data_IF_425261567440
#
_entry.id   IF_425261567440
#
_cell.length_a   1.000
_cell.length_b   1.000
_cell.length_c   1.000
_cell.angle_alpha   90.00
_cell.angle_beta   90.00
_cell.angle_gamma   90.00
#
_symmetry.space_group_name_H-M   'P 1'
#
loop_
_entity.id
_entity.type
_entity.pdbx_description
1 polymer ?
#
# COMPACT_ATOMS: atom_id res chain seq x y z
N UNK A 1 -0.98 27.37 -0.78
CA UNK A 1 -0.30 28.03 -0.79
C UNK A 1 1.31 27.78 -0.49
N UNK A 2 2.35 28.54 -0.51
CA UNK A 2 3.68 28.58 -0.38
C UNK A 2 4.32 29.16 0.19
N UNK A 3 5.13 28.42 1.28
CA UNK A 3 5.60 29.39 1.74
C UNK A 3 7.31 29.20 1.75
N UNK A 4 8.03 30.53 2.04
CA UNK A 4 9.26 30.56 1.62
C UNK A 4 10.05 31.24 2.55
N UNK A 5 11.47 30.08 2.58
CA UNK A 5 12.52 30.60 3.56
C UNK A 5 13.52 30.63 3.45
N UNK A 6 14.64 31.24 4.10
CA UNK A 6 16.50 31.30 3.61
C UNK A 6 17.15 30.37 4.77
N UNK A 7 17.74 29.59 4.13
CA UNK A 7 18.18 28.43 5.18
C UNK A 7 20.13 28.43 4.87
N UNK A 8 20.68 27.97 5.69
CA UNK A 8 22.05 27.34 5.30
C UNK A 8 21.92 25.75 5.15
N UNK A 9 22.27 25.05 4.34
CA UNK A 9 22.56 23.81 4.09
C UNK A 9 23.57 23.58 5.34
N UNK A 10 22.61 22.22 6.80
CA UNK A 10 23.66 21.99 7.46
C UNK A 10 24.91 21.24 7.27
N UNK A 11 24.91 20.56 6.20
CA UNK A 11 26.47 19.54 6.09
C UNK A 11 27.34 21.17 5.43
N UNK A 12 27.16 21.53 3.99
CA UNK A 12 28.16 22.00 3.61
C UNK A 12 27.93 24.20 3.51
N UNK A 13 26.83 24.65 4.45
CA UNK A 13 26.28 25.72 4.65
C UNK A 13 25.78 26.08 3.30
N UNK A 14 25.68 26.07 2.33
CA UNK A 14 25.16 26.38 0.84
C UNK A 14 23.98 27.39 1.67
N UNK A 15 24.13 28.60 0.76
CA UNK A 15 22.84 29.09 1.09
C UNK A 15 21.35 28.93 -0.07
N UNK A 16 20.29 28.38 0.91
CA UNK A 16 19.04 27.98 -0.25
C UNK A 16 18.13 28.67 0.13
N UNK A 17 17.47 29.29 -0.50
CA UNK A 17 15.99 29.41 -0.66
C UNK A 17 15.03 28.42 -0.52
N UNK A 18 14.46 27.87 0.31
CA UNK A 18 13.33 26.97 -0.16
C UNK A 18 12.25 27.37 0.13
N UNK A 19 11.08 26.37 -0.53
CA UNK A 19 10.22 27.00 -1.16
C UNK A 19 9.12 25.70 -0.94
N UNK A 20 8.05 25.87 0.07
CA UNK A 20 7.07 24.49 0.48
C UNK A 20 5.88 24.83 0.30
N UNK A 21 5.55 23.75 -0.96
CA UNK A 21 3.82 24.03 -1.00
C UNK A 21 3.08 23.06 -0.20
N UNK A 22 2.40 24.29 0.57
CA UNK A 22 1.34 23.43 1.83
C UNK A 22 -0.17 22.91 1.55
N UNK A 23 -0.25 21.94 1.59
CA UNK A 23 -1.40 20.73 1.35
C UNK A 23 -2.14 20.58 2.32
N UNK A 24 -1.75 20.78 4.02
CA UNK A 24 -2.74 20.11 4.79
C UNK A 24 -1.91 20.64 6.46
N UNK A 25 -2.48 20.23 7.36
CA UNK A 25 -2.08 21.10 8.71
C UNK A 25 -0.74 20.59 9.04
N UNK A 26 -0.17 19.43 8.90
CA UNK A 26 0.95 19.09 9.49
C UNK A 26 1.68 18.13 8.00
N UNK A 27 2.85 18.46 7.33
CA UNK A 27 3.06 18.35 6.28
C UNK A 27 4.61 17.58 6.11
N UNK A 28 5.49 16.86 6.63
CA UNK A 28 6.77 16.34 6.36
C UNK A 28 7.06 16.77 4.82
N UNK A 29 8.47 17.00 4.38
CA UNK A 29 9.35 17.22 3.18
C UNK A 29 11.08 16.98 3.47
N UNK A 30 11.20 16.35 2.62
CA UNK A 30 12.84 16.09 2.68
C UNK A 30 13.00 17.02 0.97
N UNK A 31 14.60 17.72 1.04
CA UNK A 31 14.62 17.94 -0.20
C UNK A 31 16.59 17.54 0.08
N UNK A 32 16.95 17.30 -1.34
CA UNK A 32 18.52 17.49 -1.56
C UNK A 32 19.08 18.98 -1.36
N UNK A 33 20.29 19.27 -0.50
CA UNK A 33 21.28 20.47 -0.92
C UNK A 33 21.10 20.33 -2.39
N UNK A 34 21.55 21.36 -2.78
CA UNK A 34 21.95 21.46 -4.71
C UNK A 34 23.21 21.04 -4.97
N UNK A 35 24.32 21.43 -3.68
CA UNK A 35 25.71 21.90 -3.79
C UNK A 35 26.49 20.38 -3.54
N UNK A 36 25.84 19.80 -2.61
CA UNK A 36 26.33 18.44 -1.48
C UNK A 36 25.34 17.66 -1.69
N UNK A 37 24.29 17.71 -1.77
CA UNK A 37 23.65 16.48 -2.02
C UNK A 37 23.07 15.92 -0.58
N UNK A 38 22.92 16.37 0.47
CA UNK A 38 22.63 15.95 1.66
C UNK A 38 21.37 16.91 1.80
N UNK A 39 21.16 15.39 2.83
CA UNK A 39 19.33 15.39 3.17
C UNK A 39 18.58 16.81 3.94
N UNK A 40 18.32 17.76 3.66
CA UNK A 40 17.48 18.71 4.31
C UNK A 40 15.97 18.06 4.70
N UNK A 41 15.77 18.16 5.62
CA UNK A 41 14.85 17.48 6.34
C UNK A 41 13.51 18.78 6.96
N UNK A 42 12.66 18.67 7.36
CA UNK A 42 11.82 19.85 8.17
C UNK A 42 9.90 18.99 7.82
N UNK A 43 9.19 20.22 8.68
CA UNK A 43 7.44 19.59 8.44
C UNK A 43 7.63 21.04 8.04
N UNK A 44 6.24 21.54 7.72
CA UNK A 44 5.45 22.79 7.95
C UNK A 44 4.39 21.85 8.95
N UNK A 45 3.92 23.12 10.01
CA UNK A 45 3.27 22.95 10.60
C UNK A 45 2.25 23.66 11.05
N UNK A 46 0.55 23.60 11.11
CA UNK A 46 -0.44 24.42 11.27
C UNK A 46 0.45 25.01 12.83
N UNK A 47 0.28 26.61 13.29
CA UNK A 47 0.40 27.36 14.07
C UNK A 47 -0.54 27.46 15.42
N UNK A 48 -0.80 27.82 16.12
CA UNK A 48 -2.43 28.58 16.97
C UNK A 48 -2.99 29.28 16.62
N UNK A 49 -2.41 30.17 15.34
CA UNK A 49 -2.91 31.34 15.09
C UNK A 49 -3.14 30.67 13.28
N UNK A 50 -3.62 29.37 13.06
CA UNK A 50 -4.02 28.45 11.74
C UNK A 50 -3.19 28.68 10.42
N UNK A 51 -2.03 29.96 10.55
CA UNK A 51 -1.00 29.79 9.95
C UNK A 51 0.22 28.71 9.54
N UNK A 52 0.27 28.36 8.66
CA UNK A 52 1.74 27.08 8.26
C UNK A 52 2.59 27.82 8.46
N UNK A 53 3.69 27.15 9.38
CA UNK A 53 4.82 27.29 9.52
C UNK A 53 5.66 26.32 9.47
N UNK A 54 7.20 26.66 9.16
CA UNK A 54 8.11 25.86 9.05
C UNK A 54 8.50 25.34 10.50
N UNK A 55 9.12 23.87 10.72
CA UNK A 55 9.71 23.38 11.79
C UNK A 55 10.84 22.66 11.15
N UNK A 56 12.31 23.45 11.52
CA UNK A 56 13.13 22.74 11.07
C UNK A 56 14.19 22.61 11.97
N UNK A 57 14.35 21.41 12.40
CA UNK A 57 14.94 21.14 13.85
C UNK A 57 16.28 21.70 13.40
N UNK A 58 17.19 21.05 12.84
CA UNK A 58 18.50 20.61 12.31
C UNK A 58 18.84 21.91 10.88
N UNK A 59 18.40 22.83 10.93
CA UNK A 59 18.65 23.22 10.05
C UNK A 59 18.45 25.45 10.10
N UNK A 60 19.85 25.87 9.98
CA UNK A 60 20.13 27.22 10.44
C UNK A 60 18.98 27.78 9.49
N UNK A 61 18.02 28.85 10.00
CA UNK A 61 17.35 29.83 8.99
C UNK A 61 18.14 31.50 9.16
N UNK A 62 18.36 32.04 8.01
CA UNK A 62 19.42 32.86 7.85
C UNK A 62 18.60 34.33 7.20
N UNK A 63 18.74 35.50 7.36
CA UNK A 63 18.54 36.59 6.90
C UNK A 63 19.34 36.96 5.77
N UNK A 64 18.07 36.96 4.73
CA UNK A 64 19.08 37.57 3.22
C UNK A 64 19.82 38.25 2.90
N UNK A 65 19.84 39.32 3.75
CA UNK A 65 21.18 40.28 4.27
C UNK A 65 22.54 39.61 4.37
N UNK A 66 22.35 38.94 5.34
CA UNK A 66 23.55 38.13 5.76
C UNK A 66 24.45 37.20 4.76
N UNK A 67 24.03 37.12 3.41
CA UNK A 67 24.58 36.64 2.18
C UNK A 67 24.81 37.15 1.12
N UNK A 68 25.74 37.53 0.82
CA UNK A 68 26.13 38.37 -0.73
C UNK A 68 26.01 36.61 -1.85
N UNK A 69 25.48 36.75 -2.57
CA UNK A 69 25.80 35.90 -4.15
C UNK A 69 24.78 35.22 -4.68
N UNK A 70 24.93 34.50 -5.70
CA UNK A 70 23.24 33.65 -5.86
C UNK A 70 22.75 32.29 -4.81
N UNK A 71 21.75 32.44 -4.91
CA UNK A 71 21.05 31.48 -4.45
C UNK A 71 20.15 30.39 -4.63
N UNK A 72 20.63 29.05 -4.55
CA UNK A 72 19.82 27.75 -4.86
C UNK A 72 18.68 28.14 -4.19
N UNK A 73 17.34 28.22 -4.90
CA UNK A 73 16.17 27.82 -4.79
C UNK A 73 15.68 26.98 -4.97
N UNK A 74 14.84 25.83 -4.10
CA UNK A 74 14.56 24.37 -4.24
C UNK A 74 12.79 24.50 -3.41
N UNK A 75 12.48 23.93 -4.60
CA UNK A 75 10.82 23.72 -4.40
C UNK A 75 10.11 22.89 -4.48
N UNK A 76 9.76 22.31 -2.83
CA UNK A 76 8.76 20.96 -2.84
C UNK A 76 7.57 21.42 -2.64
N UNK A 77 6.63 19.79 -2.86
CA UNK A 77 5.17 20.41 -2.46
C UNK A 77 5.20 18.86 -1.94
N UNK A 78 4.71 18.46 -0.86
CA UNK A 78 4.50 17.46 0.00
C UNK A 78 4.32 16.22 -0.78
N UNK A 79 3.02 16.84 -1.90
CA UNK A 79 2.31 15.51 -2.54
C UNK A 79 2.78 14.94 -3.98
N UNK A 80 3.60 15.82 -4.21
CA UNK A 80 4.27 16.15 -5.63
C UNK A 80 5.57 15.83 -5.94
N UNK A 81 6.06 14.89 -6.56
CA UNK A 81 7.68 14.68 -7.03
C UNK A 81 8.31 16.59 -6.81
N UNK A 82 9.42 15.59 -6.61
CA UNK A 82 10.68 17.46 -6.52
C UNK A 82 10.81 17.61 -8.11
N UNK A 83 10.93 18.99 -8.60
CA UNK A 83 11.59 19.35 -10.08
C UNK A 83 12.62 19.90 -9.37
N UNK A 84 13.65 18.91 -9.97
CA UNK A 84 15.19 19.76 -10.32
C UNK A 84 14.69 21.36 -11.37
N UNK A 85 15.95 22.11 -10.85
CA UNK A 85 15.39 23.33 -11.57
C UNK A 85 14.04 24.19 -12.56
N UNK A 86 13.44 24.09 -11.04
CA UNK A 86 12.09 24.57 -10.77
C UNK A 86 11.89 25.85 -10.54
N UNK A 87 13.13 26.95 -11.37
CA UNK A 87 13.08 28.43 -10.39
C UNK A 87 12.00 28.89 -10.95
N UNK A 88 11.29 29.04 -11.83
CA UNK A 88 10.66 29.51 -12.65
C UNK A 88 9.02 29.11 -12.05
N UNK A 89 8.49 27.88 -12.24
CA UNK A 89 7.16 27.24 -11.62
C UNK A 89 6.85 26.07 -10.56
N UNK A 90 6.13 26.23 -9.49
CA UNK A 90 5.68 25.68 -8.69
C UNK A 90 5.99 24.22 -8.87
N UNK A 91 6.00 23.09 -8.14
CA UNK A 91 5.70 21.66 -8.68
C UNK A 91 4.36 21.76 -8.68
N UNK A 92 3.44 22.07 -8.12
CA UNK A 92 1.78 21.79 -9.04
C UNK A 92 1.57 22.95 -10.55
N UNK A 93 2.24 24.03 -10.54
CA UNK A 93 1.97 23.80 -12.20
C UNK A 93 2.99 23.18 -12.99
N UNK A 94 4.02 23.24 -12.35
CA UNK A 94 4.98 21.72 -13.46
C UNK A 94 3.77 20.50 -13.35
N UNK A 95 3.26 20.31 -12.79
CA UNK A 95 2.51 18.99 -12.08
C UNK A 95 1.36 18.91 -13.78
N UNK A 96 0.63 20.40 -13.56
CA UNK A 96 -0.67 20.66 -14.65
C UNK A 96 0.14 20.82 -15.66
N UNK A 97 1.22 21.46 -16.16
CA UNK A 97 1.72 21.50 -17.13
C UNK A 97 2.21 19.71 -18.21
N UNK A 98 2.23 19.37 -17.20
CA UNK A 98 2.78 17.44 -17.37
C UNK A 98 1.32 16.32 -17.66
N UNK A 99 0.66 16.85 -17.08
CA UNK A 99 -0.60 16.15 -16.66
C UNK A 99 -1.79 17.05 -18.31
N UNK A 100 -2.36 17.97 -18.49
CA UNK A 100 -2.36 18.91 -18.72
C UNK A 100 -4.01 19.38 -18.14
N UNK A 101 -4.67 20.10 -18.97
CA UNK A 101 -6.10 21.09 -18.43
C UNK A 101 -7.13 19.74 -18.32
N UNK A 102 -7.02 18.55 -19.19
CA UNK A 102 -8.44 17.39 -19.43
C UNK A 102 -7.85 16.57 -18.26
N UNK A 103 -6.88 16.29 -17.81
CA UNK A 103 -6.39 15.10 -17.01
C UNK A 103 -5.89 15.60 -15.52
N UNK A 104 -5.21 16.46 -15.48
CA UNK A 104 -4.95 17.04 -14.27
C UNK A 104 -5.92 17.49 -12.87
N UNK A 105 -7.50 17.76 -13.07
CA UNK A 105 -8.47 17.40 -12.19
C UNK A 105 -8.32 16.07 -11.97
N UNK A 106 -8.89 15.37 -12.49
CA UNK A 106 -8.92 14.05 -12.11
C UNK A 106 -7.94 13.20 -11.08
N UNK A 107 -6.39 13.58 -11.82
CA UNK A 107 -5.14 13.28 -10.84
C UNK A 107 -5.96 14.19 -9.17
N UNK A 108 -5.48 15.09 -9.33
CA UNK A 108 -5.94 15.97 -8.14
C UNK A 108 -7.29 15.08 -6.91
N UNK A 109 -8.21 14.87 -8.11
CA UNK A 109 -9.32 14.16 -7.08
C UNK A 109 -8.42 12.56 -6.81
N UNK A 110 -8.06 12.16 -7.28
CA UNK A 110 -6.93 11.01 -6.56
C UNK A 110 -5.84 10.88 -5.82
N UNK A 111 -5.62 12.35 -5.80
CA UNK A 111 -4.93 12.63 -4.47
C UNK A 111 -5.19 12.74 -3.24
N UNK A 112 -6.72 13.98 -3.59
CA UNK A 112 -7.57 13.84 -2.63
C UNK A 112 -7.99 12.89 -1.78
N UNK A 113 -8.50 11.69 -2.52
CA UNK A 113 -8.65 10.59 -2.09
C UNK A 113 -7.88 9.59 -1.29
N UNK A 114 -6.47 9.73 -1.78
CA UNK A 114 -5.29 8.95 -1.09
C UNK A 114 -5.19 10.22 -0.12
N UNK A 115 -5.29 11.00 0.44
CA UNK A 115 -4.85 11.97 1.16
C UNK A 115 -5.94 11.81 2.37
N UNK A 116 -7.15 11.67 2.08
CA UNK A 116 -8.42 11.46 3.19
C UNK A 116 -8.39 10.07 3.35
N UNK A 117 -8.13 9.28 3.06
CA UNK A 117 -7.49 7.68 3.25
C UNK A 117 -6.87 7.78 4.39
N UNK A 118 -5.60 8.46 4.48
CA UNK A 118 -4.31 8.88 4.99
C UNK A 118 -5.09 9.79 6.64
N UNK A 119 -5.75 10.65 6.42
CA UNK A 119 -6.55 10.87 7.46
C UNK A 119 -7.71 10.15 8.36
N UNK A 120 -8.00 9.29 7.67
CA UNK A 120 -9.25 8.53 7.88
C UNK A 120 -8.69 6.66 9.12
N UNK A 121 -6.95 6.88 8.87
CA UNK A 121 -6.26 5.59 9.06
C UNK A 121 -6.80 4.90 10.67
N UNK A 122 -7.13 5.97 11.42
CA UNK A 122 -7.22 5.19 13.07
C UNK A 122 -8.50 5.28 12.98
N UNK A 123 -9.33 6.00 13.13
CA UNK A 123 -10.92 5.40 12.91
C UNK A 123 -11.22 4.22 12.28
N UNK A 124 -10.57 4.02 11.02
CA UNK A 124 -10.72 2.82 9.89
C UNK A 124 -9.72 1.75 10.69
N UNK A 125 -8.74 1.81 11.32
CA UNK A 125 -8.28 0.67 12.80
C UNK A 125 -9.02 0.43 13.80
N UNK A 126 -9.27 1.56 14.66
CA UNK A 126 -10.28 1.12 15.17
C UNK A 126 -11.71 0.76 14.89
N UNK A 127 -12.19 0.63 14.20
CA UNK A 127 -13.56 -0.07 13.11
C UNK A 127 -13.26 -1.26 13.04
N UNK A 128 -11.78 -1.50 12.41
CA UNK A 128 -11.61 -3.29 12.00
C UNK A 128 -11.29 -3.94 13.22
N UNK A 129 -10.39 -3.10 14.50
CA UNK A 129 -10.44 -3.81 15.88
C UNK A 129 -12.16 -4.54 16.38
N UNK A 130 -12.78 -3.41 15.90
CA UNK A 130 -13.88 -3.97 16.71
C UNK A 130 -14.88 -5.02 16.56
N UNK A 131 -14.43 -4.61 14.50
CA UNK A 131 -14.86 -5.86 13.89
C UNK A 131 -14.78 -7.70 14.17
N UNK A 132 -13.05 -7.30 14.05
CA UNK A 132 -12.56 -8.74 14.59
C UNK A 132 -12.88 -9.13 16.05
N UNK A 133 -13.13 -8.32 16.93
CA UNK A 133 -13.40 -8.73 18.26
C UNK A 133 -15.24 -9.10 18.28
N UNK A 134 -15.81 -8.86 17.33
CA UNK A 134 -17.86 -8.62 17.13
C UNK A 134 -17.92 -7.58 17.96
N UNK A 135 -17.36 -6.64 18.37
CA UNK A 135 -18.30 -5.62 18.91
C UNK A 135 -18.63 -5.05 18.81
N UNK A 136 -20.27 -5.10 18.18
CA UNK A 136 -20.77 -5.13 16.86
C UNK A 136 -21.80 -3.36 16.98
N UNK A 137 -21.87 -2.81 18.04
CA UNK A 137 -22.37 -1.57 18.75
C UNK A 137 -21.38 -0.97 18.76
N UNK A 138 -20.02 -0.82 19.14
CA UNK A 138 -19.14 0.22 18.90
C UNK A 138 -18.54 -0.23 17.45
N UNK A 139 -18.70 -1.07 16.84
CA UNK A 139 -18.02 -0.71 14.92
C UNK A 139 -19.58 0.63 14.85
N UNK A 140 -20.77 0.64 14.64
CA UNK A 140 -21.63 0.91 14.56
C UNK A 140 -21.86 2.90 14.72
N UNK A 141 -21.41 2.78 16.24
CA UNK A 141 -21.08 3.67 16.74
C UNK A 141 -19.97 4.64 16.23
N UNK A 142 -18.89 4.18 15.96
CA UNK A 142 -18.08 4.23 15.50
C UNK A 142 -17.99 4.93 14.13
N UNK A 143 -18.85 4.07 12.89
CA UNK A 143 -18.74 4.64 11.43
C UNK A 143 -19.99 5.61 11.56
N UNK A 144 -20.75 5.68 12.12
CA UNK A 144 -21.34 7.02 11.59
C UNK A 144 -21.41 7.91 12.76
N UNK A 145 -20.39 7.97 13.84
CA UNK A 145 -19.72 9.32 13.86
C UNK A 145 -18.51 9.50 12.67
N UNK A 146 -18.02 8.71 11.75
CA UNK A 146 -16.32 9.54 11.03
C UNK A 146 -16.83 9.49 9.32
N UNK A 147 -18.28 8.36 9.74
CA UNK A 147 -18.10 8.15 8.15
C UNK A 147 -20.20 8.83 7.73
N UNK A 148 -19.99 9.94 8.18
CA UNK A 148 -21.82 10.09 7.83
C UNK A 148 -22.56 9.85 6.69
N UNK A 149 -23.63 9.33 6.50
CA UNK A 149 -24.04 9.39 5.33
C UNK A 149 -24.34 7.68 4.99
N UNK A 150 -23.15 7.10 4.73
CA UNK A 150 -22.31 5.89 4.24
C UNK A 150 -22.79 4.68 5.22
N UNK A 151 -23.43 4.96 6.48
CA UNK A 151 -23.53 3.76 7.49
C UNK A 151 -25.13 3.72 7.54
N UNK A 152 -25.53 2.31 7.59
CA UNK A 152 -26.98 1.90 7.68
C UNK A 152 -27.48 2.50 9.10
N UNK A 153 -28.41 3.42 9.11
CA UNK A 153 -29.08 2.80 10.81
C UNK A 153 -28.82 1.58 11.46
N UNK A 154 -29.73 0.91 10.75
CA UNK A 154 -29.87 -0.42 11.47
C UNK A 154 -29.14 -1.28 10.81
N UNK A 155 -27.65 -1.89 10.48
CA UNK A 155 -26.65 -2.53 9.46
C UNK A 155 -27.03 -3.97 10.02
N UNK A 156 -27.39 -4.72 8.61
CA UNK A 156 -27.16 -5.93 8.60
C UNK A 156 -25.81 -6.41 9.32
N UNK A 157 -25.80 -8.20 9.11
CA UNK A 157 -24.77 -8.93 9.08
C UNK A 157 -23.62 -8.56 7.99
N UNK A 158 -24.33 -8.46 6.56
CA UNK A 158 -23.56 -8.66 6.12
C UNK A 158 -22.87 -6.90 5.46
N UNK A 159 -23.86 -5.76 6.43
CA UNK A 159 -23.16 -4.72 5.82
C UNK A 159 -21.89 -4.81 7.12
N UNK A 160 -21.94 -5.22 8.07
CA UNK A 160 -20.95 -4.88 9.47
C UNK A 160 -19.57 -5.64 8.63
N UNK A 161 -19.81 -6.80 7.77
CA UNK A 161 -18.87 -7.90 7.33
C UNK A 161 -18.32 -7.10 6.06
N UNK A 162 -18.97 -5.96 5.49
CA UNK A 162 -18.70 -5.28 4.37
C UNK A 162 -17.98 -3.82 4.52
N UNK A 163 -17.95 -3.35 5.73
CA UNK A 163 -17.75 -1.50 6.37
C UNK A 163 -16.72 -1.07 5.50
N UNK A 164 -15.82 -1.83 5.75
CA UNK A 164 -14.32 -2.01 5.31
C UNK A 164 -13.82 -1.47 3.75
N UNK A 165 -14.64 -2.45 3.12
CA UNK A 165 -14.37 -2.17 1.91
C UNK A 165 -15.33 -1.30 1.27
N UNK A 166 -16.95 -1.11 1.82
CA UNK A 166 -17.74 0.05 1.25
C UNK A 166 -16.89 1.54 1.38
N UNK A 167 -16.01 1.47 2.57
CA UNK A 167 -15.58 2.72 2.19
C UNK A 167 -14.26 2.71 1.71
N UNK A 168 -13.14 1.81 1.98
CA UNK A 168 -11.88 2.03 1.34
C UNK A 168 -12.50 1.73 -0.27
N UNK A 169 -13.18 0.93 -0.70
CA UNK A 169 -12.80 0.91 -2.21
C UNK A 169 -12.74 1.91 -3.04
N UNK A 170 -13.28 3.20 -3.54
CA UNK A 170 -13.00 4.36 -4.08
C UNK A 170 -12.08 4.57 -3.71
N UNK A 171 -11.32 4.16 -2.81
CA UNK A 171 -9.60 4.57 -2.67
C UNK A 171 -9.12 4.10 -3.59
N UNK A 172 -8.54 2.92 -3.57
CA UNK A 172 -7.78 1.76 -3.49
C UNK A 172 -8.55 2.05 -5.25
N UNK A 173 -9.42 2.32 -6.19
CA UNK A 173 -9.14 2.93 -7.25
C UNK A 173 -7.89 3.62 -7.61
N UNK A 174 -8.36 4.77 -6.93
CA UNK A 174 -6.70 5.76 -6.93
C UNK A 174 -6.05 5.18 -7.07
N UNK A 175 -5.39 4.24 -6.06
CA UNK A 175 -4.08 3.55 -6.03
C UNK A 175 -4.07 2.67 -6.99
N UNK A 176 -4.72 1.88 -7.60
CA UNK A 176 -4.94 0.62 -9.19
C UNK A 176 -4.82 1.75 -10.16
N UNK A 177 -4.54 2.20 -10.49
CA UNK A 177 -4.61 2.79 -11.87
C UNK A 177 -4.46 2.05 -13.26
N UNK A 178 -4.33 0.59 -13.07
CA UNK A 178 -4.39 -0.56 -13.65
C UNK A 178 -5.17 -1.47 -13.78
N UNK A 179 -5.93 -1.18 -12.85
CA UNK A 179 -7.43 -1.88 -12.35
C UNK A 179 -6.89 -3.25 -11.68
N UNK A 180 -5.62 -4.03 -11.42
CA UNK A 180 -5.17 -5.13 -10.58
C UNK A 180 -5.83 -5.86 -10.04
N UNK A 181 -6.38 -4.70 -8.71
CA UNK A 181 -7.79 -5.46 -7.64
C UNK A 181 -8.51 -6.03 -8.26
N UNK A 182 -9.62 -5.48 -9.20
CA UNK A 182 -10.81 -5.77 -9.60
C UNK A 182 -10.45 -7.05 -10.56
N UNK A 183 -9.36 -7.13 -11.11
CA UNK A 183 -9.01 -8.14 -12.37
C UNK A 183 -8.82 -9.56 -11.42
N UNK A 184 -7.50 -9.38 -9.97
CA UNK A 184 -7.62 -10.81 -9.07
C UNK A 184 -8.48 -10.97 -8.72
N UNK A 185 -9.81 -10.02 -8.05
CA UNK A 185 -10.83 -9.85 -7.49
C UNK A 185 -11.61 -10.89 -8.10
N UNK A 186 -12.22 -10.25 -9.16
CA UNK A 186 -12.91 -11.36 -9.74
C UNK A 186 -12.68 -12.36 -10.50
N UNK A 187 -10.93 -12.61 -10.76
CA UNK A 187 -10.32 -14.39 -10.86
C UNK A 187 -10.75 -15.29 -9.78
N UNK A 188 -10.56 -14.60 -8.74
CA UNK A 188 -10.62 -15.63 -7.43
C UNK A 188 -12.07 -15.72 -7.17
N UNK A 189 -12.99 -14.64 -6.96
CA UNK A 189 -14.58 -15.21 -6.69
C UNK A 189 -15.03 -15.90 -7.35
N UNK A 190 -15.00 -15.35 -8.64
CA UNK A 190 -16.03 -16.39 -10.10
C UNK A 190 -15.90 -17.35 -9.49
N UNK A 191 -14.78 -18.05 -8.98
CA UNK A 191 -14.35 -19.29 -8.71
C UNK A 191 -15.69 -20.49 -7.86
N UNK A 192 -15.80 -19.69 -6.59
CA UNK A 192 -16.24 -19.78 -5.42
C UNK A 192 -17.90 -19.69 -5.61
N UNK A 193 -18.42 -18.90 -6.22
CA UNK A 193 -19.98 -18.93 -6.41
C UNK A 193 -20.64 -19.99 -6.98
N UNK A 194 -20.06 -20.96 -7.75
CA UNK A 194 -20.30 -22.35 -7.90
C UNK A 194 -20.52 -23.40 -7.45
N UNK A 195 -19.83 -23.33 -6.18
CA UNK A 195 -19.29 -24.35 -5.21
C UNK A 195 -19.51 -23.67 -4.04
N UNK A 196 -20.71 -22.88 -3.46
CA UNK A 196 -21.16 -21.76 -2.29
C UNK A 196 -20.85 -23.05 -0.96
N UNK A 197 -21.89 -23.98 -1.32
CA UNK A 197 -21.73 -24.50 0.37
C UNK A 197 -20.51 -25.30 0.71
N UNK A 198 -19.36 -26.25 -0.57
CA UNK A 198 -18.63 -26.95 -0.28
C UNK A 198 -17.43 -25.51 0.22
N UNK A 199 -17.40 -23.90 -0.30
CA UNK A 199 -16.74 -23.15 0.61
C UNK A 199 -17.12 -22.67 1.66
N UNK A 200 -18.68 -22.19 2.19
CA UNK A 200 -19.08 -22.29 3.43
C UNK A 200 -18.41 -23.43 4.74
N UNK A 201 -18.52 -24.68 4.16
CA UNK A 201 -18.15 -25.85 5.15
C UNK A 201 -16.39 -25.89 5.62
N UNK A 202 -15.73 -25.51 3.87
CA UNK A 202 -14.04 -25.40 4.51
C UNK A 202 -14.35 -24.01 5.04
N UNK A 203 -14.98 -22.91 4.97
CA UNK A 203 -14.50 -21.49 5.89
C UNK A 203 -14.94 -21.48 7.07
N UNK A 204 -15.80 -22.37 7.51
CA UNK A 204 -16.23 -22.41 8.88
C UNK A 204 -15.10 -22.95 9.74
N UNK A 205 -14.44 -24.39 9.12
CA UNK A 205 -13.75 -25.17 9.52
C UNK A 205 -11.85 -24.04 10.11
N UNK A 206 -11.65 -23.03 8.65
CA UNK A 206 -10.69 -22.14 8.96
C UNK A 206 -11.47 -21.04 9.83
N UNK A 207 -12.19 -20.44 9.99
CA UNK A 207 -12.31 -19.35 10.54
C UNK A 207 -12.78 -19.81 12.37
N UNK A 208 -12.84 -21.31 12.33
CA UNK A 208 -13.07 -21.63 13.76
C UNK A 208 -11.74 -22.32 14.35
N UNK A 209 -10.38 -22.03 13.86
CA UNK A 209 -8.96 -21.64 13.63
C UNK A 209 -8.29 -20.54 14.41
N UNK A 210 -7.85 -20.41 15.58
CA UNK A 210 -6.83 -18.69 16.35
C UNK A 210 -6.54 -18.19 15.62
N UNK A 211 -5.41 -19.26 14.72
CA UNK A 211 -4.56 -18.46 13.83
C UNK A 211 -4.61 -17.68 12.76
N UNK A 212 -6.27 -18.18 12.01
CA UNK A 212 -6.88 -17.54 10.83
C UNK A 212 -7.07 -16.03 11.31
N UNK A 213 -7.57 -15.88 12.82
CA UNK A 213 -7.53 -14.48 13.24
C UNK A 213 -6.44 -13.73 13.59
N UNK A 214 -5.61 -14.36 13.79
CA UNK A 214 -4.32 -13.36 14.19
C UNK A 214 -3.65 -13.30 12.60
N UNK A 215 -4.24 -14.14 11.96
CA UNK A 215 -3.61 -13.62 10.48
C UNK A 215 -4.22 -12.64 9.94
N UNK A 216 -5.50 -12.68 10.04
CA UNK A 216 -6.32 -11.53 9.76
C UNK A 216 -5.82 -10.02 10.08
N UNK A 217 -5.58 -10.32 11.65
CA UNK A 217 -5.03 -9.19 12.32
C UNK A 217 -3.25 -8.87 11.72
N UNK A 218 -2.73 -9.47 11.35
CA UNK A 218 -1.49 -9.15 10.42
C UNK A 218 -1.36 -8.88 9.56
N UNK A 219 -2.59 -8.83 8.62
CA UNK A 219 -2.80 -8.15 7.51
C UNK A 219 -3.47 -6.88 7.80
N UNK A 220 -4.34 -6.57 8.42
CA UNK A 220 -4.74 -5.24 8.76
C UNK A 220 -3.49 -4.44 9.92
N UNK A 221 -2.71 -4.77 10.49
CA UNK A 221 -1.83 -4.01 10.68
C UNK A 221 -1.17 -2.99 9.82
N UNK A 222 -0.58 -4.31 8.98
CA UNK A 222 0.45 -3.94 7.49
C UNK A 222 -0.59 -3.06 7.15
N UNK A 223 -1.64 -3.44 6.41
CA UNK A 223 -2.59 -2.35 5.58
C UNK A 223 -2.42 -0.96 6.41
N UNK A 224 -2.98 -0.65 7.57
CA UNK A 224 -2.58 1.09 8.47
C UNK A 224 -1.67 0.99 8.47
N UNK A 225 -0.25 0.42 8.72
CA UNK A 225 0.63 0.83 8.90
C UNK A 225 1.23 2.16 7.53
N UNK A 226 0.92 1.19 6.05
CA UNK A 226 1.37 1.56 5.01
C UNK A 226 0.87 3.12 5.00
N UNK A 227 -1.25 2.86 5.43
CA UNK A 227 -1.55 4.41 5.62
C UNK A 227 -1.36 5.64 5.98
N UNK A 228 -0.75 4.80 7.43
CA UNK A 228 0.22 6.24 8.09
C UNK A 228 1.04 6.65 7.79
N UNK A 229 2.11 5.94 6.98
CA UNK A 229 3.07 6.55 6.38
C UNK A 229 2.56 7.49 4.79
N UNK A 230 1.41 8.19 4.41
CA UNK A 230 0.83 8.25 3.60
C UNK A 230 1.89 9.21 2.57
N UNK A 231 2.45 10.04 3.95
CA UNK A 231 3.52 11.20 3.24
C UNK A 231 4.67 10.28 2.21
N UNK A 232 4.87 9.47 2.75
CA UNK A 232 6.47 9.11 1.81
C UNK A 232 5.84 7.76 0.52
N UNK A 233 4.83 8.13 0.05
CA UNK A 233 4.45 7.24 -0.89
C UNK A 233 3.88 8.07 -2.24
N UNK A 234 2.67 9.47 -1.22
CA UNK A 234 1.65 10.15 -1.99
C UNK A 234 2.20 10.46 -3.12
N UNK A 235 3.87 11.40 -3.33
CA UNK A 235 4.28 11.98 -3.79
C UNK A 235 4.64 11.09 -5.78
N UNK A 236 4.68 9.46 -5.11
CA UNK A 236 4.85 8.74 -6.25
C UNK A 236 3.67 8.42 -6.53
N UNK A 237 2.74 8.60 -6.89
CA UNK A 237 0.89 8.71 -7.51
C UNK A 237 1.19 9.64 -8.85
N UNK A 238 1.81 10.68 -8.91
CA UNK A 238 1.44 11.85 -10.29
C UNK A 238 2.79 10.33 -10.86
N UNK A 239 3.86 9.66 -10.38
CA UNK A 239 4.56 9.34 -11.75
C UNK A 239 3.71 8.13 -11.96
N UNK A 240 3.22 7.15 -10.96
CA UNK A 240 2.44 6.36 -11.22
C UNK A 240 1.18 6.51 -12.38
N UNK A 241 0.47 7.48 -12.20
CA UNK A 241 -0.50 7.73 -13.01
C UNK A 241 -0.10 7.83 -14.05
N UNK A 242 1.05 8.53 -14.45
CA UNK A 242 1.26 8.86 -16.06
C UNK A 242 2.17 7.82 -16.57
N UNK A 243 2.50 6.79 -15.68
CA UNK A 243 2.67 5.67 -16.62
C UNK A 243 1.76 4.63 -16.72
N UNK A 244 0.96 4.65 -15.68
CA UNK A 244 -0.42 4.15 -16.67
C UNK A 244 -0.89 4.30 -17.44
N UNK A 245 -1.01 5.68 -17.79
CA UNK A 245 -1.37 6.48 -19.00
C UNK A 245 -0.64 6.33 -20.36
N UNK A 246 0.45 5.14 -20.25
CA UNK A 246 2.06 5.20 -21.36
C UNK A 246 2.56 6.14 -21.50
N UNK A 247 2.77 7.50 -20.07
CA UNK A 247 3.39 8.61 -20.44
C UNK A 247 4.59 8.44 -20.14
N UNK A 248 6.25 8.89 -20.25
CA UNK A 248 7.63 8.40 -19.81
C UNK A 248 7.22 9.61 -18.52
N UNK A 249 8.05 9.20 -17.81
CA UNK A 249 8.53 10.47 -16.25
C UNK A 249 9.03 10.90 -16.91
N UNK A 250 9.02 12.41 -16.35
CA UNK A 250 9.71 13.48 -16.90
C UNK A 250 11.24 13.41 -16.15
N UNK A 251 12.00 13.77 -17.18
CA UNK A 251 13.64 13.63 -16.21
C UNK A 251 13.56 14.50 -15.25
N UNK A 252 14.76 14.01 -14.29
CA UNK A 252 14.53 14.64 -12.79
C UNK A 252 13.15 14.40 -11.77
N UNK A 253 12.35 13.80 -11.95
CA UNK A 253 11.29 14.28 -10.89
C UNK A 253 12.17 13.19 -10.47
N UNK A 254 11.65 13.61 -8.70
CA UNK A 254 12.62 12.68 -7.53
C UNK A 254 10.93 12.77 -6.51
N UNK A 255 11.34 11.13 -6.21
CA UNK A 255 10.38 11.31 -5.37
C UNK A 255 10.94 11.55 -3.91
N UNK A 256 10.95 12.39 -2.87
CA UNK A 256 11.48 12.50 -1.93
C UNK A 256 11.77 11.36 -0.80
N UNK A 257 12.43 11.17 -0.04
CA UNK A 257 13.15 10.46 0.84
C UNK A 257 12.94 10.84 2.12
N UNK A 258 11.93 9.80 3.24
CA UNK A 258 11.59 10.10 4.37
C UNK A 258 12.07 9.13 4.96
N UNK A 259 11.54 8.06 5.65
CA UNK A 259 11.62 6.85 5.93
C UNK A 259 12.22 5.82 6.03
N UNK A 260 13.43 5.87 4.89
CA UNK A 260 13.74 4.45 3.99
C UNK A 260 13.65 3.19 4.72
N UNK A 261 14.14 3.13 6.28
CA UNK A 261 14.28 2.16 6.41
C UNK A 261 12.67 1.23 7.56
N UNK A 262 11.86 2.23 7.70
CA UNK A 262 10.49 1.96 7.62
C UNK A 262 10.12 1.30 6.70
N UNK A 263 9.97 1.92 5.39
CA UNK A 263 9.51 1.52 4.19
C UNK A 263 10.11 0.49 3.79
N UNK A 264 11.13 0.32 4.09
CA UNK A 264 11.86 -1.38 3.94
C UNK A 264 11.65 -2.34 4.54
N UNK A 265 11.28 -1.98 5.95
CA UNK A 265 10.82 -2.89 7.25
C UNK A 265 9.38 -2.99 6.48
N UNK A 266 8.24 -2.27 6.15
CA UNK A 266 6.78 -2.27 5.86
C UNK A 266 6.57 -3.31 4.31
N UNK A 267 7.96 -3.31 3.29
CA UNK A 267 8.05 -4.01 2.64
C UNK A 267 8.27 -5.65 2.99
N UNK A 268 9.28 -6.05 3.49
CA UNK A 268 9.97 -7.40 4.18
C UNK A 268 8.31 -7.61 5.10
N UNK A 269 7.89 -7.16 5.36
CA UNK A 269 6.58 -7.52 6.61
C UNK A 269 5.60 -7.87 5.66
N UNK A 270 5.27 -7.26 4.53
CA UNK A 270 4.09 -7.44 4.02
C UNK A 270 4.32 -8.40 3.07
N UNK A 271 5.34 -8.94 2.69
CA UNK A 271 5.74 -10.00 1.83
C UNK A 271 5.48 -11.19 2.52
N UNK A 272 5.95 -11.11 3.84
CA UNK A 272 5.86 -12.42 4.68
C UNK A 272 4.26 -12.60 4.98
N UNK A 273 3.69 -11.91 5.40
CA UNK A 273 2.40 -11.67 5.63
C UNK A 273 1.50 -11.89 4.44
N UNK A 274 1.87 -11.86 2.98
CA UNK A 274 1.24 -11.92 1.77
C UNK A 274 1.40 -13.57 1.69
N UNK A 275 2.59 -14.00 1.98
CA UNK A 275 2.75 -15.38 1.85
C UNK A 275 1.89 -16.52 2.64
N UNK A 276 1.57 -15.96 4.28
CA UNK A 276 0.80 -16.48 4.84
C UNK A 276 -1.06 -16.58 4.34
N UNK A 277 -1.35 -15.68 3.36
CA UNK A 277 -2.80 -15.90 2.75
C UNK A 277 -2.74 -16.51 1.82
N UNK A 278 -1.61 -17.05 0.67
CA UNK A 278 -1.70 -17.94 -0.34
C UNK A 278 -2.37 -19.35 0.03
N UNK A 279 -2.35 -20.04 0.98
CA UNK A 279 -3.24 -21.29 1.30
C UNK A 279 -4.58 -20.99 1.38
N UNK A 280 -5.40 -20.35 1.59
CA UNK A 280 -6.31 -19.53 1.16
C UNK A 280 -6.95 -19.61 0.01
N UNK A 281 -6.12 -19.09 -1.16
CA UNK A 281 -6.22 -19.08 -2.23
C UNK A 281 -6.21 -20.00 -3.08
N UNK A 282 -5.60 -21.63 -2.04
CA UNK A 282 -4.94 -22.62 -2.98
C UNK A 282 -6.50 -23.34 -2.55
N UNK A 283 -7.08 -23.35 -1.27
CA UNK A 283 -8.06 -23.93 -0.41
C UNK A 283 -9.30 -23.39 -1.98
N UNK A 284 -9.87 -22.08 -1.77
CA UNK A 284 -10.68 -21.81 -3.02
C UNK A 284 -10.77 -22.66 -3.83
N UNK A 285 -8.90 -22.48 -4.47
CA UNK A 285 -9.28 -23.05 -5.99
C UNK A 285 -9.86 -24.45 -5.88
N UNK A 286 -9.08 -25.65 -5.07
CA UNK A 286 -9.20 -26.79 -4.90
C UNK A 286 -11.01 -27.18 -4.57
N UNK A 287 -11.54 -26.45 -3.81
CA UNK A 287 -13.15 -26.60 -4.38
C UNK A 287 -13.59 -25.97 -5.21
N UNK A 288 -13.21 -24.75 -6.27
CA UNK A 288 -14.13 -24.48 -7.14
C UNK A 288 -13.40 -25.85 -8.34
N UNK A 289 -12.66 -26.64 -8.35
CA UNK A 289 -12.28 -27.72 -9.11
C UNK A 289 -12.97 -28.84 -8.77
N UNK A 290 -13.55 -28.98 -7.28
CA UNK A 290 -14.56 -30.16 -7.17
C UNK A 290 -13.17 -30.89 -6.15
N UNK A 291 -11.94 -30.40 -5.69
CA UNK A 291 -11.12 -31.32 -4.61
C UNK A 291 -10.92 -30.98 -3.36
N UNK A 292 -10.68 -31.95 -2.48
CA UNK A 292 -10.52 -31.35 -1.35
C UNK A 292 -9.30 -30.54 -1.15
N UNK A 293 -10.39 -29.31 0.03
CA UNK A 293 -9.58 -28.38 0.18
C UNK A 293 -7.91 -28.29 0.33
N UNK A 294 -7.81 -29.41 1.03
CA UNK A 294 -6.17 -29.60 1.75
C UNK A 294 -5.57 -30.01 0.98
N UNK A 295 -5.81 -30.59 -0.25
CA UNK A 295 -4.36 -31.27 -1.17
C UNK A 295 -3.92 -30.06 -1.79
N UNK A 296 -2.84 -30.83 -2.53
CA UNK A 296 -2.37 -30.11 -3.46
C UNK A 296 -2.39 -31.06 -4.75
N UNK A 297 -2.26 -30.85 -5.93
CA UNK A 297 -2.15 -31.06 -6.95
C UNK A 297 -0.31 -31.37 -7.21
N UNK A 298 -0.17 -32.26 -7.97
CA UNK A 298 1.25 -32.56 -8.02
C UNK A 298 1.85 -30.91 -9.12
N UNK A 299 3.48 -30.62 -8.55
CA UNK A 299 3.99 -29.27 -9.06
C UNK A 299 3.72 -29.77 -10.66
N UNK A 300 3.90 -30.82 -11.50
CA UNK A 300 3.64 -31.22 -13.01
C UNK A 300 2.73 -30.09 -13.64
N UNK A 301 1.54 -30.05 -12.89
CA UNK A 301 0.50 -29.62 -13.41
C UNK A 301 0.76 -27.42 -13.30
N UNK A 302 1.90 -27.48 -13.00
CA UNK A 302 2.60 -25.87 -13.03
C UNK A 302 2.66 -25.88 -14.22
N UNK A 303 2.39 -26.41 -15.67
CA UNK A 303 2.88 -26.12 -16.85
C UNK A 303 4.01 -25.69 -17.37
N UNK A 304 5.05 -25.95 -17.25
CA UNK A 304 6.43 -25.80 -18.22
C UNK A 304 7.19 -24.97 -16.71
N UNK A 305 6.88 -24.17 -15.73
CA UNK A 305 7.82 -23.44 -14.73
C UNK A 305 8.29 -24.30 -13.68
N UNK A 306 7.71 -25.52 -13.48
CA UNK A 306 8.24 -26.12 -12.09
C UNK A 306 9.36 -26.63 -12.13
N UNK A 307 10.11 -27.59 -12.91
CA UNK A 307 10.71 -28.31 -13.14
C UNK A 307 12.22 -28.01 -13.02
N UNK A 308 12.34 -26.53 -12.97
CA UNK A 308 13.82 -25.50 -13.05
C UNK A 308 14.34 -25.05 -11.65
N UNK A 309 12.43 -24.92 -10.86
CA UNK A 309 12.52 -24.11 -9.39
C UNK A 309 12.05 -25.55 -8.24
N UNK A 310 11.42 -25.90 -8.53
CA UNK A 310 11.37 -27.15 -7.82
C UNK A 310 12.13 -27.99 -7.59
N UNK A 311 13.17 -28.73 -7.01
CA UNK A 311 13.57 -29.96 -6.89
C UNK A 311 13.08 -30.79 -6.29
N UNK A 312 12.56 -32.48 -6.62
CA UNK A 312 12.06 -33.10 -5.93
C UNK A 312 11.46 -33.39 -4.33
N UNK A 313 12.25 -32.33 -3.45
CA UNK A 313 12.51 -32.09 -2.45
C UNK A 313 11.21 -30.84 -1.53
N UNK A 314 11.38 -30.11 -2.92
CA UNK A 314 10.63 -28.98 -2.16
C UNK A 314 8.75 -29.55 -2.92
N UNK A 315 9.14 -30.46 -3.26
CA UNK A 315 6.90 -31.04 -3.84
C UNK A 315 6.45 -30.89 -2.36
N UNK A 316 5.05 -30.29 -2.62
CA UNK A 316 4.59 -30.30 -1.52
C UNK A 316 3.22 -31.17 -1.64
N UNK A 317 2.38 -31.38 -1.11
CA UNK A 317 1.27 -32.65 -1.10
C UNK A 317 -0.11 -32.17 -0.54
N UNK A 318 -0.33 -31.31 0.58
CA UNK A 318 -1.29 -31.06 0.65
C UNK A 318 -1.00 -29.50 1.31
N UNK A 319 -1.74 -28.82 1.96
CA UNK A 319 -1.87 -27.45 2.37
C UNK A 319 -0.96 -26.98 3.74
N UNK A 320 -0.95 -28.10 4.30
CA UNK A 320 -0.03 -27.84 5.87
C UNK A 320 1.63 -27.94 5.40
N UNK A 321 2.34 -28.48 4.26
CA UNK A 321 3.23 -28.63 3.89
C UNK A 321 3.49 -27.45 2.92
N UNK A 322 2.98 -26.86 2.35
CA UNK A 322 2.65 -25.37 1.39
C UNK A 322 2.95 -24.56 2.55
N UNK A 323 2.00 -24.41 3.75
CA UNK A 323 2.38 -23.52 4.64
C UNK A 323 3.71 -23.14 5.31
N UNK A 324 4.24 -24.29 5.05
CA UNK A 324 5.23 -24.22 5.38
C UNK A 324 6.54 -24.26 5.07
N UNK A 325 6.32 -24.05 3.67
CA UNK A 325 7.62 -24.58 2.12
C UNK A 325 8.19 -22.98 2.14
N UNK A 326 8.84 -22.90 1.53
CA UNK A 326 9.75 -21.68 1.49
C UNK A 326 8.81 -20.52 0.23
N UNK A 327 9.00 -19.52 0.48
CA UNK A 327 8.23 -18.41 -0.62
C UNK A 327 8.32 -19.08 -1.56
N UNK A 328 9.74 -18.93 -2.61
CA UNK A 328 9.12 -19.46 -4.38
C UNK A 328 8.97 -20.50 -4.39
N UNK A 329 8.55 -21.71 -3.54
CA UNK A 329 7.33 -22.81 -3.78
C UNK A 329 6.25 -21.62 -3.45
N UNK A 330 5.67 -21.29 -2.60
CA UNK A 330 4.34 -20.66 -2.60
C UNK A 330 4.09 -19.56 -3.50
N UNK A 331 5.09 -19.17 -4.54
CA UNK A 331 4.57 -18.29 -5.77
C UNK A 331 4.48 -18.74 -6.55
N UNK A 332 5.13 -19.62 -6.82
CA UNK A 332 5.12 -21.33 -8.08
C UNK A 332 3.71 -21.23 -7.73
N UNK A 333 2.75 -21.60 -7.33
CA UNK A 333 1.24 -21.85 -7.35
C UNK A 333 0.39 -20.83 -7.44
N UNK A 334 1.03 -19.75 -7.59
CA UNK A 334 0.09 -18.19 -8.23
C UNK A 334 -0.29 -18.44 -9.45
N UNK A 335 0.47 -19.23 -10.54
CA UNK A 335 0.96 -19.58 -12.09
C UNK A 335 -0.58 -19.96 -12.65
N UNK A 336 -1.81 -20.42 -11.60
CA UNK A 336 -2.66 -20.72 -11.95
C UNK A 336 -4.13 -19.44 -12.01
N UNK A 337 -3.32 -18.41 -11.40
CA UNK A 337 -3.90 -17.39 -11.34
C UNK A 337 -3.36 -16.19 -11.72
N UNK A 338 -3.34 -15.98 -13.15
CA UNK A 338 -2.66 -14.98 -14.18
C UNK A 338 -3.00 -13.59 -14.00
N UNK A 339 -3.81 -12.84 -12.99
CA UNK A 339 -4.02 -12.05 -12.81
C UNK A 339 -3.79 -11.57 -11.38
N UNK A 340 -3.64 -12.55 -10.54
CA UNK A 340 -3.30 -12.25 -9.02
C UNK A 340 -1.86 -12.11 -9.15
N UNK A 341 -1.50 -13.32 -10.08
CA UNK A 341 0.45 -13.72 -10.03
C UNK A 341 0.81 -12.35 -10.92
N UNK A 342 0.12 -11.55 -11.59
CA UNK A 342 0.51 -9.98 -12.37
C UNK A 342 0.44 -8.99 -11.13
N UNK A 343 -0.25 -9.11 -10.42
CA UNK A 343 -0.80 -8.67 -9.67
C UNK A 343 0.37 -8.38 -8.01
N UNK A 344 0.58 -9.86 -7.69
CA UNK A 344 1.66 -10.31 -6.85
C UNK A 344 2.89 -9.68 -7.21
N UNK A 345 3.78 -9.75 -9.20
CA UNK A 345 4.87 -9.40 -9.12
C UNK A 345 5.06 -8.47 -9.54
N UNK A 346 3.67 -7.22 -9.24
CA UNK A 346 4.24 -6.04 -9.48
C UNK A 346 3.94 -4.98 -7.95
N UNK A 347 3.47 -6.11 -7.07
CA UNK A 347 3.45 -5.73 -5.48
C UNK A 347 5.28 -6.16 -5.04
N UNK A 348 5.83 -6.97 -5.28
CA UNK A 348 6.25 -7.88 -4.50
C UNK A 348 7.94 -8.66 -5.53
N UNK A 349 9.31 -7.84 -5.46
CA UNK A 349 10.61 -8.59 -6.05
C UNK A 349 10.81 -9.53 -4.77
N UNK A 350 11.28 -10.43 -5.66
CA UNK A 350 12.22 -11.65 -4.50
C UNK A 350 13.48 -10.87 -4.50
N UNK A 351 14.36 -10.23 -5.73
CA UNK A 351 15.65 -9.86 -5.20
C UNK A 351 15.99 -8.59 -4.56
N UNK A 352 14.61 -7.72 -4.34
CA UNK A 352 15.15 -6.28 -3.52
C UNK A 352 13.99 -7.01 -1.97
N UNK A 353 13.55 -8.20 -1.83
CA UNK A 353 13.35 -8.56 -0.26
C UNK A 353 14.45 -9.60 0.64
N UNK A 354 15.44 -9.85 -0.50
CA UNK A 354 16.37 -10.71 -0.05
C UNK A 354 17.32 -9.71 0.25
N UNK A 355 17.30 -8.67 -0.96
CA UNK A 355 18.46 -7.33 -0.38
C UNK A 355 18.41 -6.85 0.84
N UNK A 356 17.15 -6.20 0.82
CA UNK A 356 16.40 -6.13 2.36
C UNK A 356 16.85 -6.87 3.64
N UNK A 357 16.78 -8.30 3.11
CA UNK A 357 17.24 -9.38 4.22
C UNK A 357 18.59 -9.71 4.55
N UNK A 358 19.62 -8.92 3.47
CA UNK A 358 21.14 -9.44 3.56
C UNK A 358 21.66 -7.84 3.94
N UNK A 359 20.59 -6.63 3.90
CA UNK A 359 21.44 -5.86 4.12
C UNK A 359 22.20 -4.87 2.81
N UNK A 360 21.47 -5.31 1.57
CA UNK A 360 22.27 -5.24 0.58
C UNK A 360 21.59 -4.10 -0.42
N UNK A 361 20.72 -3.28 0.42
CA UNK A 361 19.59 -2.45 0.12
C UNK A 361 19.87 -0.98 0.44
N UNK A 362 20.44 -0.13 -0.38
CA UNK A 362 20.97 1.02 0.13
C UNK A 362 19.95 2.32 -0.54
N UNK A 363 19.73 3.22 -0.54
CA UNK A 363 19.41 4.58 -0.92
C UNK A 363 20.77 5.48 -1.65
N UNK A 364 20.63 5.85 -2.38
CA UNK A 364 21.68 6.55 -2.88
C UNK A 364 20.96 8.17 -2.97
N UNK A 365 21.41 8.85 -2.52
CA UNK A 365 20.54 10.15 -2.71
C UNK A 365 20.66 11.09 -3.94
N UNK A 366 22.19 11.07 -4.69
CA UNK A 366 22.27 11.42 -5.72
C UNK A 366 21.80 10.50 -6.63
N UNK A 367 20.77 11.12 -7.31
CA UNK A 367 20.32 10.75 -8.45
C UNK A 367 18.54 9.94 -7.94
N UNK A 368 18.52 10.16 -6.81
CA UNK A 368 16.72 9.04 -6.31
C UNK A 368 16.80 7.95 -6.38
N UNK A 369 18.20 7.17 -6.49
CA UNK A 369 17.83 5.18 -7.01
C UNK A 369 17.73 4.45 -5.24
N UNK A 370 17.41 3.28 -5.66
CA UNK A 370 17.85 2.25 -4.50
C UNK A 370 18.64 1.66 -5.63
N UNK A 371 20.13 1.62 -4.65
CA UNK A 371 21.38 0.18 -4.87
C UNK A 371 20.51 -0.91 -4.28
N UNK A 372 20.97 -1.86 -5.01
CA UNK A 372 20.62 -3.43 -4.36
C UNK A 372 21.49 -4.43 -5.58
N UNK A 373 21.94 -5.60 -5.15
CA UNK A 373 23.04 -6.70 -6.10
C UNK A 373 23.92 -5.56 -7.11
N UNK A 374 24.13 -4.86 -7.26
CA UNK A 374 24.93 -4.34 -8.18
C UNK A 374 24.01 -3.11 -9.52
N UNK A 375 22.71 -3.29 -8.74
CA UNK A 375 21.64 -2.68 -9.88
C UNK A 375 21.12 -1.40 -9.16
N UNK A 376 21.12 -0.72 -10.18
CA UNK A 376 20.34 0.71 -9.52
C UNK A 376 18.87 0.78 -10.33
N UNK A 377 18.29 1.21 -9.57
CA UNK A 377 16.63 1.31 -9.56
C UNK A 377 16.10 2.39 -9.42
N UNK A 378 15.14 3.54 -9.64
CA UNK A 378 14.73 4.79 -9.28
C UNK A 378 13.81 4.74 -7.91
N UNK A 379 14.17 5.27 -7.36
CA UNK A 379 13.16 5.19 -6.11
C UNK A 379 11.93 4.83 -6.29
N UNK A 380 11.66 6.05 -6.84
CA UNK A 380 9.74 5.66 -7.38
C UNK A 380 9.56 4.43 -7.46
N UNK A 381 9.80 3.48 -8.27
CA UNK A 381 9.85 2.04 -8.77
C UNK A 381 9.58 0.89 -7.43
N UNK A 382 10.38 1.60 -6.48
CA UNK A 382 10.45 0.79 -4.86
C UNK A 382 8.59 0.56 -3.96
N UNK A 383 8.61 2.64 -4.35
CA UNK A 383 7.35 3.35 -3.75
C UNK A 383 5.96 2.55 -4.68
N UNK A 384 6.45 2.77 -6.06
CA UNK A 384 5.19 1.84 -6.72
C UNK A 384 4.77 0.92 -6.36
N UNK A 385 6.06 -0.27 -5.74
CA UNK A 385 5.84 -1.35 -5.95
C UNK A 385 5.05 -1.62 -4.09
N UNK A 386 5.31 -0.31 -3.04
CA UNK A 386 4.74 -0.06 -1.99
C UNK A 386 3.48 0.06 -1.94
N UNK A 387 2.83 0.72 -2.57
CA UNK A 387 1.33 1.60 -3.13
C UNK A 387 0.80 0.29 -3.69
N UNK A 388 1.16 -0.45 -4.60
CA UNK A 388 0.52 -1.54 -5.12
C UNK A 388 0.25 -2.88 -3.66
N UNK A 389 1.09 -2.70 -2.76
CA UNK A 389 1.14 -3.66 -1.63
C UNK A 389 0.01 -2.88 -1.14
N UNK A 390 -0.73 -1.69 -0.53
CA UNK A 390 -1.25 -1.08 0.20
C UNK A 390 -2.99 -1.72 -0.57
N UNK A 391 -3.24 -1.83 -1.84
CA UNK A 391 -3.88 -2.55 -2.70
C UNK A 391 -4.09 -4.07 -2.73
N UNK A 392 -2.70 -4.71 -2.77
CA UNK A 392 -2.68 -5.98 -2.52
C UNK A 392 -3.06 -6.54 -0.27
N UNK A 393 -2.97 -5.45 -0.02
CA UNK A 393 -3.47 -5.92 1.28
C UNK A 393 -4.53 -5.54 1.84
N UNK A 394 -5.35 -5.27 0.97
CA UNK A 394 -6.69 -5.15 1.14
C UNK A 394 -7.61 -5.86 0.70
N UNK A 395 -6.89 -6.26 -0.64
CA UNK A 395 -7.39 -7.62 -1.40
C UNK A 395 -7.49 -8.76 -0.31
N UNK A 396 -6.74 -9.07 0.48
CA UNK A 396 -5.99 -10.11 1.42
C UNK A 396 -7.13 -9.98 2.55
N UNK A 397 -7.61 -8.81 3.07
CA UNK A 397 -8.99 -8.36 3.85
C UNK A 397 -9.69 -8.85 3.57
N UNK A 398 -10.23 -8.75 1.78
CA UNK A 398 -10.94 -8.82 1.57
C UNK A 398 -11.49 -10.72 1.33
N UNK A 399 -10.48 -11.10 1.05
CA UNK A 399 -10.26 -12.60 1.33
C UNK A 399 -10.38 -13.25 2.76
N UNK A 400 -9.58 -12.73 3.59
CA UNK A 400 -10.16 -12.84 5.09
C UNK A 400 -12.01 -12.79 5.30
N UNK A 401 -12.39 -11.74 4.81
CA UNK A 401 -13.48 -11.55 4.88
C UNK A 401 -14.97 -12.72 3.88
N UNK A 402 -14.83 -12.93 2.90
CA UNK A 402 -15.08 -14.14 2.35
C UNK A 402 -15.41 -15.03 3.20
N UNK A 403 -14.28 -15.59 3.98
CA UNK A 403 -13.93 -16.21 4.42
C UNK A 403 -15.16 -16.17 5.37
N UNK A 404 -15.54 -15.39 6.52
CA UNK A 404 -15.65 -14.94 7.75
C UNK A 404 -17.19 -14.85 7.42
N UNK A 405 -17.94 -14.75 6.16
CA UNK A 405 -19.01 -14.65 5.58
C UNK A 405 -19.66 -15.70 5.64
N UNK A 406 -18.89 -16.34 4.68
CA UNK A 406 -19.46 -18.06 4.73
C UNK A 406 -19.15 -18.89 5.99
N UNK A 407 -18.26 -18.55 6.12
CA UNK A 407 -18.06 -19.84 7.44
C UNK A 407 -19.32 -19.33 8.25
N UNK A 408 -19.87 -17.90 8.86
CA UNK A 408 -20.92 -17.65 9.63
C UNK A 408 -21.83 -17.87 8.91
N UNK A 409 -22.02 -18.43 7.66
CA UNK A 409 -24.01 -18.46 7.22
C UNK A 409 -23.83 -19.95 7.68
N UNK A 410 -22.70 -21.00 7.73
CA UNK A 410 -22.67 -22.40 7.71
C UNK A 410 -23.51 -22.72 9.01
N UNK A 411 -23.11 -21.65 10.36
CA UNK A 411 -23.64 -22.18 11.46
C UNK A 411 -25.36 -22.02 11.35
N UNK A 412 -25.73 -20.32 11.09
CA UNK A 412 -27.24 -20.76 10.58
C UNK A 412 -27.95 -21.04 9.64
N UNK A 413 -27.23 -22.16 8.91
CA UNK A 413 -27.93 -22.93 8.21
C UNK A 413 -28.38 -24.17 9.12
N UNK A 414 -27.02 -24.70 9.39
CA UNK A 414 -27.02 -25.98 9.90
C UNK A 414 -27.71 -25.94 11.48
N UNK A 415 -27.72 -24.45 12.29
CA UNK A 415 -28.77 -24.35 13.15
C UNK A 415 -30.14 -24.99 13.14
N UNK A 416 -30.32 -24.17 12.27
CA UNK A 416 -31.96 -24.13 11.62
C UNK A 416 -32.23 -25.97 11.02
N UNK A 417 -31.20 -26.44 10.31
CA UNK A 417 -31.63 -28.26 10.71
C UNK A 417 -31.54 -29.45 11.91
N UNK A 418 -30.58 -28.53 12.38
CA UNK A 418 -30.22 -29.73 13.96
C UNK A 418 -31.47 -28.69 14.77
N UNK A 419 -32.45 -27.73 14.49
CA UNK A 419 -33.43 -27.82 15.55
C UNK A 419 -33.24 -27.16 16.71
N UNK A 420 -32.36 -26.51 16.71
CA UNK A 420 -31.58 -25.80 18.33
C UNK A 420 -31.61 -24.32 18.30
N UNK A 421 -33.13 -24.25 17.72
CA UNK A 421 -33.57 -22.62 17.82
C UNK A 421 -34.95 -22.38 18.90
#
# INVERSE_FOLDING_TARGET
>A
MILRTHIACPACQEPIVLRVGVTRARQPFTVACPSCESAIRGETIEADDGLPRFHLPEVQVIEPKDVGGEWHVVTTYGDLPNFPNSGEYSAFLSAHKIFGDENFPGFLNFLATARWLGEKVDPLEHAYGFYLKQKWDLLDRLMRKNFEGAWPENPSFLDRHTAMHRFIFPYLVSLDPEGLYPKAKYEVWSRIFKKEAAFSECAHSIIANPEFEAMNRRVAEQFFNLLRVNAEWLPALAIIHLRAKGRPVPPGWQVPVGRIESLRDAYRQNFEVSCQILPLIIRMQNISEGRDPESIKDPTDLNGWAPRILRARDCVNNVNQYTKSKAATKEAYLNRHPHLRRYWNSSFSRDVRNSIAHAEFDYVMHGGVIAYKGREVPYYVFIEALIRQITLLAFWLDICKLYKIYGSRWDSQNSVFLGLS
#
